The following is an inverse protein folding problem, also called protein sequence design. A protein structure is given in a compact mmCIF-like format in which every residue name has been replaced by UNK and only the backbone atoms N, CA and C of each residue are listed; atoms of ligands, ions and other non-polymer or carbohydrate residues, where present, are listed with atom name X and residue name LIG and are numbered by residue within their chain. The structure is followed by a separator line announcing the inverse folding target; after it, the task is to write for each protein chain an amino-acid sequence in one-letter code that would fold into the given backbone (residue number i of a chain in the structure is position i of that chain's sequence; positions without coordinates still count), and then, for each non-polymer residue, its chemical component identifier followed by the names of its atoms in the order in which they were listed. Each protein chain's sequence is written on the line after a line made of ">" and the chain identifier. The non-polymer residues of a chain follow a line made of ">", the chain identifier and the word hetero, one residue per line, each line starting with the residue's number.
data_IF_414943854112
#
_entry.id   IF_414943854112
#
_cell.length_a   1.000
_cell.length_b   1.000
_cell.length_c   1.000
_cell.angle_alpha   90.00
_cell.angle_beta   90.00
_cell.angle_gamma   90.00
#
_symmetry.space_group_name_H-M   'P 1'
#
loop_
_entity.id
_entity.type
_entity.pdbx_description
1 polymer ?
#
# COMPACT_ATOMS: atom_id res chain seq x y z
N UNK A 1 37.53 -32.19 23.98
CA UNK A 1 38.04 -31.56 24.92
C UNK A 1 38.10 -30.56 24.05
N UNK A 2 38.03 -29.36 24.36
CA UNK A 2 37.85 -27.86 23.50
C UNK A 2 38.90 -26.69 23.06
N UNK A 3 38.22 -26.15 22.32
CA UNK A 3 38.65 -24.74 22.19
C UNK A 3 38.26 -24.08 20.99
N UNK A 4 37.35 -23.38 20.97
CA UNK A 4 36.55 -21.77 22.00
C UNK A 4 37.83 -21.02 21.43
N UNK A 5 37.89 -19.57 20.45
CA UNK A 5 38.53 -18.31 20.89
C UNK A 5 37.48 -17.69 19.94
N UNK A 6 37.03 -16.73 20.13
CA UNK A 6 37.16 -15.19 20.57
C UNK A 6 37.37 -14.17 19.16
N UNK A 7 35.81 -13.70 18.54
CA UNK A 7 35.61 -12.69 19.18
C UNK A 7 36.50 -11.44 19.15
N UNK A 8 36.73 -10.13 18.40
CA UNK A 8 37.22 -9.44 18.78
C UNK A 8 36.34 -7.88 18.79
N UNK A 9 35.77 -7.40 19.41
CA UNK A 9 35.35 -6.25 19.69
C UNK A 9 36.05 -5.12 19.40
N UNK A 10 36.60 -4.69 18.23
CA UNK A 10 37.16 -3.13 18.27
C UNK A 10 35.84 -2.19 19.20
N UNK A 11 36.33 -2.06 20.42
CA UNK A 11 36.04 -0.60 21.31
C UNK A 11 36.82 0.36 21.22
N UNK A 12 37.02 1.38 20.75
CA UNK A 12 38.02 2.40 20.95
C UNK A 12 37.42 3.69 21.21
N UNK A 13 37.26 4.03 22.59
CA UNK A 13 37.51 5.56 23.23
C UNK A 13 38.22 5.71 24.27
N UNK A 14 38.53 6.64 24.97
CA UNK A 14 38.58 8.10 24.71
C UNK A 14 39.97 8.76 24.82
N UNK A 15 40.09 9.86 24.73
CA UNK A 15 40.78 11.36 24.95
C UNK A 15 40.13 12.11 24.95
N UNK A 16 40.11 13.05 26.07
CA UNK A 16 39.20 14.32 25.85
C UNK A 16 40.03 15.22 25.34
N UNK A 17 40.19 16.80 25.58
CA UNK A 17 38.86 17.27 26.37
C UNK A 17 38.94 18.73 26.09
N UNK A 18 37.97 19.47 25.85
CA UNK A 18 38.00 20.83 26.12
C UNK A 18 36.31 21.74 25.79
N UNK A 19 36.05 22.13 26.73
CA UNK A 19 34.18 22.85 27.40
C UNK A 19 34.67 23.98 26.81
N UNK A 20 33.80 25.34 26.31
CA UNK A 20 32.81 25.57 27.18
C UNK A 20 31.66 25.51 27.51
N UNK A 21 31.24 26.36 29.14
CA UNK A 21 30.29 26.66 29.61
C UNK A 21 29.10 26.99 28.55
N UNK A 22 27.51 27.09 28.63
CA UNK A 22 27.03 27.79 28.18
C UNK A 22 25.43 27.22 27.91
N UNK A 23 24.42 27.34 29.69
CA UNK A 23 23.22 27.58 29.70
C UNK A 23 22.52 26.56 29.45
N UNK A 24 21.30 25.82 30.52
CA UNK A 24 20.20 25.30 30.56
C UNK A 24 19.27 24.95 29.63
N UNK A 25 19.02 23.57 28.87
CA UNK A 25 17.57 23.16 28.72
C UNK A 25 17.41 21.62 28.27
N UNK A 26 16.68 21.27 29.52
CA UNK A 26 16.12 19.94 29.64
C UNK A 26 15.38 19.64 28.27
N UNK A 27 15.78 18.90 27.48
CA UNK A 27 15.27 18.56 26.51
C UNK A 27 15.10 17.23 26.83
N UNK A 28 14.38 16.01 27.35
CA UNK A 28 14.96 14.55 27.07
C UNK A 28 14.52 14.13 26.01
N UNK A 29 15.26 13.65 25.33
CA UNK A 29 15.83 12.49 23.93
C UNK A 29 15.17 11.41 24.96
N UNK A 30 13.87 11.63 24.70
CA UNK A 30 13.06 10.00 24.30
C UNK A 30 13.49 9.44 23.19
N UNK A 31 14.40 8.26 23.08
CA UNK A 31 14.93 7.80 22.44
C UNK A 31 13.86 6.57 21.43
N UNK A 32 13.50 7.17 20.31
CA UNK A 32 12.46 6.25 19.71
C UNK A 32 12.45 4.87 19.68
N UNK A 33 12.58 4.16 20.30
CA UNK A 33 12.62 2.45 20.44
C UNK A 33 11.73 2.29 18.89
N UNK A 34 13.08 1.96 17.71
CA UNK A 34 13.21 1.67 16.63
C UNK A 34 11.77 1.10 16.69
N UNK A 35 10.92 0.61 15.98
CA UNK A 35 9.93 -0.68 16.33
C UNK A 35 10.27 -1.41 14.95
N UNK A 36 10.43 -2.43 15.34
CA UNK A 36 11.43 -3.33 14.07
C UNK A 36 10.70 -3.74 13.46
N UNK A 37 10.81 -3.56 12.11
CA UNK A 37 9.80 -3.99 10.98
C UNK A 37 9.95 -5.64 11.37
N UNK A 38 8.65 -5.99 10.98
CA UNK A 38 8.40 -7.56 11.03
C UNK A 38 8.01 -7.78 9.96
N UNK A 39 8.54 -8.43 9.11
CA UNK A 39 8.54 -9.32 7.90
C UNK A 39 7.17 -10.36 7.86
N UNK A 40 6.29 -9.82 6.86
CA UNK A 40 5.43 -10.52 6.52
C UNK A 40 5.82 -11.74 5.21
N UNK A 41 5.40 -12.95 5.80
CA UNK A 41 5.96 -13.78 4.76
C UNK A 41 4.52 -13.94 4.18
N UNK A 42 4.61 -14.53 2.65
CA UNK A 42 3.92 -15.01 1.80
C UNK A 42 3.39 -16.72 2.24
N UNK A 43 2.66 -17.22 2.13
CA UNK A 43 2.21 -18.57 2.49
C UNK A 43 2.52 -19.52 1.23
N UNK A 44 2.90 -20.59 1.65
CA UNK A 44 3.67 -21.73 0.53
C UNK A 44 2.96 -21.85 -0.50
N UNK A 45 1.42 -22.23 -0.78
CA UNK A 45 0.29 -22.49 -1.56
C UNK A 45 -0.17 -20.86 -1.64
N UNK A 46 0.15 -19.93 -3.14
CA UNK A 46 -0.29 -19.16 -3.18
C UNK A 46 -0.87 -18.70 -4.64
N UNK A 47 -1.26 -17.51 -5.14
CA UNK A 47 -2.08 -17.13 -6.11
C UNK A 47 -0.98 -16.16 -6.95
N UNK A 48 -0.57 -16.18 -8.22
CA UNK A 48 0.55 -15.81 -8.99
C UNK A 48 -0.13 -15.05 -9.98
N UNK A 49 0.24 -14.26 -10.69
CA UNK A 49 -0.03 -13.47 -11.85
C UNK A 49 1.62 -13.78 -12.92
N UNK A 50 1.14 -14.25 -13.66
CA UNK A 50 2.38 -14.34 -15.09
C UNK A 50 2.30 -13.61 -16.00
N UNK A 51 2.84 -12.19 -16.21
CA UNK A 51 2.83 -11.60 -17.61
C UNK A 51 3.86 -11.46 -18.78
N UNK A 52 4.05 -12.30 -19.81
CA UNK A 52 4.51 -11.73 -20.80
C UNK A 52 4.78 -10.18 -21.29
N UNK A 53 6.23 -9.72 -21.71
CA UNK A 53 6.34 -8.46 -21.99
C UNK A 53 7.63 -8.88 -23.27
N UNK A 54 7.19 -7.44 -24.28
CA UNK A 54 8.28 -7.47 -25.21
C UNK A 54 8.60 -6.08 -25.15
N UNK A 55 10.40 -5.63 -24.82
CA UNK A 55 10.54 -3.79 -24.63
C UNK A 55 12.05 -3.92 -25.84
N UNK A 56 11.29 -3.62 -26.42
CA UNK A 56 12.49 -3.30 -27.72
C UNK A 56 13.01 -4.71 -28.75
N UNK A 57 12.27 -5.19 -28.49
CA UNK A 57 12.39 -6.68 -29.09
C UNK A 57 13.07 -7.84 -28.32
N UNK A 58 13.30 -7.09 -27.00
CA UNK A 58 13.88 -8.05 -25.76
C UNK A 58 12.17 -9.04 -24.50
N UNK A 59 12.53 -10.13 -24.95
CA UNK A 59 11.25 -10.96 -24.67
C UNK A 59 11.21 -11.11 -22.89
N UNK A 60 10.32 -11.23 -22.18
CA UNK A 60 10.44 -11.59 -20.86
C UNK A 60 9.71 -11.96 -19.88
N UNK A 61 9.79 -12.26 -18.95
CA UNK A 61 8.39 -12.50 -17.86
C UNK A 61 8.15 -11.87 -16.26
N UNK A 62 7.33 -11.19 -16.62
CA UNK A 62 7.00 -11.01 -14.93
C UNK A 62 6.40 -11.24 -13.93
N UNK A 63 6.61 -12.59 -13.13
CA UNK A 63 5.77 -13.10 -11.96
C UNK A 63 5.29 -12.48 -10.61
N UNK A 64 4.34 -11.88 -10.24
CA UNK A 64 4.04 -11.37 -9.54
C UNK A 64 3.09 -12.63 -8.38
N UNK A 65 3.81 -12.70 -7.33
CA UNK A 65 2.94 -13.17 -5.98
C UNK A 65 1.83 -12.45 -5.15
N UNK A 66 0.80 -12.81 -4.96
CA UNK A 66 -0.25 -12.02 -4.38
C UNK A 66 -0.55 -13.17 -3.25
N UNK A 67 -0.76 -11.74 -2.17
CA UNK A 67 -1.84 -12.60 -1.11
C UNK A 67 -2.78 -12.67 -0.86
N UNK A 68 -3.52 -12.83 0.29
CA UNK A 68 -4.81 -13.49 0.23
C UNK A 68 -5.89 -11.85 0.27
N UNK A 69 -5.47 -11.39 0.80
CA UNK A 69 -6.21 -9.78 0.18
C UNK A 69 -5.92 -8.83 -1.31
N UNK A 70 -5.39 -9.85 -1.97
CA UNK A 70 -4.97 -9.41 -3.32
C UNK A 70 -3.99 -7.99 -3.41
N UNK A 71 -2.98 -7.79 -2.63
CA UNK A 71 -1.66 -7.02 -2.45
C UNK A 71 -0.78 -8.09 -3.06
N UNK A 72 -0.21 -7.25 -4.19
CA UNK A 72 1.32 -7.83 -4.64
C UNK A 72 2.79 -8.18 -3.12
N UNK A 73 3.04 -9.17 -3.28
CA UNK A 73 4.07 -9.50 -1.77
C UNK A 73 5.47 -10.22 -2.69
N UNK A 74 5.43 -10.63 -3.39
CA UNK A 74 6.94 -11.00 -4.63
C UNK A 74 6.83 -10.25 -5.93
N UNK A 75 7.90 -10.20 -6.40
CA UNK A 75 8.20 -10.14 -7.60
C UNK A 75 9.20 -11.13 -8.32
N UNK A 76 9.04 -11.66 -9.28
CA UNK A 76 10.58 -12.49 -10.13
C UNK A 76 10.30 -11.93 -11.42
N UNK A 77 11.31 -11.90 -11.96
CA UNK A 77 11.77 -11.40 -13.86
C UNK A 77 12.15 -11.98 -13.78
N UNK A 78 11.85 -13.08 -15.60
CA UNK A 78 12.56 -13.68 -16.39
C UNK A 78 13.16 -13.15 -17.83
N UNK A 79 14.13 -12.78 -17.97
CA UNK A 79 14.66 -12.31 -19.10
C UNK A 79 15.13 -13.55 -20.14
N UNK A 80 14.27 -13.53 -21.52
CA UNK A 80 14.71 -14.94 -22.65
C UNK A 80 16.06 -14.70 -23.26
N UNK A 81 16.78 -13.90 -23.36
CA UNK A 81 17.98 -13.31 -24.54
C UNK A 81 18.80 -12.28 -23.47
N UNK A 82 19.04 -12.41 -22.38
CA UNK A 82 19.83 -11.90 -21.76
C UNK A 82 21.33 -12.26 -20.85
N UNK A 83 22.57 -12.06 -20.77
CA UNK A 83 23.44 -12.35 -20.05
C UNK A 83 23.64 -12.96 -18.58
N UNK A 84 24.60 -13.71 -18.53
CA UNK A 84 23.92 -13.67 -17.21
C UNK A 84 24.32 -12.78 -15.81
N UNK A 85 24.96 -11.59 -16.42
CA UNK A 85 25.02 -10.32 -15.58
C UNK A 85 23.85 -9.34 -15.89
N UNK A 86 22.92 -9.68 -16.51
CA UNK A 86 21.40 -8.54 -16.13
C UNK A 86 20.47 -9.51 -15.91
N UNK A 87 20.51 -10.91 -15.82
CA UNK A 87 19.19 -11.65 -15.43
C UNK A 87 19.72 -11.72 -13.75
N UNK A 88 21.25 -12.10 -13.55
CA UNK A 88 21.52 -11.84 -11.66
C UNK A 88 21.08 -10.71 -11.12
N UNK A 89 21.34 -9.38 -11.96
CA UNK A 89 20.72 -8.22 -11.53
C UNK A 89 19.13 -8.08 -11.39
N UNK A 90 18.98 -8.20 -12.14
CA UNK A 90 17.26 -8.44 -12.00
C UNK A 90 16.81 -9.30 -10.78
N UNK A 91 17.13 -10.68 -10.85
CA UNK A 91 16.78 -11.50 -9.87
C UNK A 91 17.33 -10.95 -8.10
N UNK A 92 18.31 -10.13 -7.94
CA UNK A 92 18.81 -9.54 -6.95
C UNK A 92 17.70 -8.35 -7.05
N UNK A 93 17.28 -7.70 -8.01
CA UNK A 93 16.18 -6.33 -7.90
C UNK A 93 15.02 -6.96 -7.23
N UNK A 94 14.79 -7.90 -8.18
CA UNK A 94 13.05 -8.95 -7.60
C UNK A 94 13.31 -8.84 -6.47
N UNK A 95 14.25 -10.14 -5.81
CA UNK A 95 14.62 -10.15 -4.35
C UNK A 95 14.36 -8.89 -3.61
N UNK A 96 14.93 -8.12 -3.72
CA UNK A 96 14.99 -6.93 -3.10
C UNK A 96 13.75 -5.85 -3.07
N UNK A 97 13.04 -6.15 -3.84
CA UNK A 97 11.40 -5.55 -4.09
C UNK A 97 10.09 -6.09 -3.52
N UNK A 98 10.68 -7.72 -3.23
CA UNK A 98 9.97 -8.91 -3.02
C UNK A 98 10.11 -8.86 -1.10
N UNK A 99 11.14 -8.25 -0.62
CA UNK A 99 11.49 -7.99 0.97
C UNK A 99 11.04 -6.62 0.97
N UNK A 100 11.06 -5.60 0.37
CA UNK A 100 10.65 -4.59 0.32
C UNK A 100 9.10 -4.38 0.93
N UNK A 101 8.13 -5.27 -0.58
CA UNK A 101 6.84 -5.07 -0.39
C UNK A 101 6.41 -6.41 0.84
N UNK A 102 7.13 -7.23 1.33
CA UNK A 102 7.05 -7.75 2.77
C UNK A 102 7.18 -7.20 4.13
N UNK A 103 8.05 -6.22 4.17
CA UNK A 103 7.99 -5.16 5.05
C UNK A 103 7.08 -4.47 4.98
N UNK A 104 6.31 -4.36 4.27
CA UNK A 104 4.89 -3.07 4.37
C UNK A 104 5.21 -2.04 3.36
N UNK A 105 5.99 -2.05 2.86
CA UNK A 105 6.46 -0.79 1.67
C UNK A 105 5.41 -0.61 0.64
N UNK A 106 4.48 0.37 0.43
CA UNK A 106 3.46 0.78 -0.20
C UNK A 106 4.20 0.41 -1.23
N UNK A 107 3.43 0.07 -2.29
CA UNK A 107 3.39 -0.75 -3.89
C UNK A 107 3.47 0.98 -4.62
N UNK A 108 2.79 2.03 -4.07
CA UNK A 108 2.40 3.33 -5.28
C UNK A 108 4.28 3.60 -5.15
N UNK A 109 5.01 3.50 -3.25
CA UNK A 109 6.45 4.57 -3.72
C UNK A 109 6.92 3.70 -4.27
N UNK A 110 7.20 2.38 -4.42
CA UNK A 110 7.95 2.04 -5.35
C UNK A 110 7.61 2.42 -6.81
N UNK A 111 6.22 2.02 -7.55
CA UNK A 111 6.14 2.74 -8.59
C UNK A 111 6.31 4.06 -9.18
N UNK A 112 5.89 4.68 -7.87
CA UNK A 112 6.72 6.44 -8.32
C UNK A 112 7.93 6.81 -8.56
N UNK A 113 8.80 5.88 -7.64
CA UNK A 113 10.57 5.55 -7.55
C UNK A 113 11.38 5.25 -8.47
N UNK A 114 10.53 4.18 -9.16
CA UNK A 114 11.09 3.54 -10.57
C UNK A 114 10.31 3.40 -11.88
N UNK A 115 9.15 4.19 -11.98
CA UNK A 115 8.54 4.65 -12.80
C UNK A 115 9.77 5.56 -13.98
N UNK A 116 9.67 5.91 -15.00
CA UNK A 116 10.16 6.86 -15.86
C UNK A 116 12.03 6.77 -15.93
N UNK A 117 12.21 5.78 -15.38
CA UNK A 117 13.59 5.06 -15.22
C UNK A 117 14.21 5.30 -16.39
N UNK A 118 15.64 5.77 -16.92
CA UNK A 118 16.06 5.10 -18.25
C UNK A 118 17.37 4.77 -18.15
N UNK A 119 17.13 3.55 -18.58
CA UNK A 119 18.38 2.37 -19.51
C UNK A 119 18.09 1.42 -20.27
N UNK A 120 19.02 0.88 -20.91
CA UNK A 120 18.57 -0.42 -21.84
C UNK A 120 18.38 -1.72 -20.78
N UNK A 121 17.55 -2.52 -21.50
CA UNK A 121 16.65 -2.29 -22.73
C UNK A 121 15.75 -0.96 -22.58
N UNK A 122 15.22 -0.49 -23.55
CA UNK A 122 14.32 0.29 -24.09
C UNK A 122 13.67 0.30 -25.45
N UNK A 123 12.10 0.86 -25.64
CA UNK A 123 11.47 0.69 -26.87
C UNK A 123 10.09 0.76 -26.67
N UNK A 124 9.54 0.04 -28.00
CA UNK A 124 8.07 -0.33 -27.67
C UNK A 124 7.60 -1.43 -27.03
N UNK A 125 6.55 -1.26 -26.44
CA UNK A 125 6.43 -2.78 -25.46
C UNK A 125 5.17 -3.67 -25.74
N UNK A 126 4.63 -3.47 -26.87
CA UNK A 126 3.60 -4.18 -27.57
C UNK A 126 2.25 -3.50 -26.63
N UNK A 127 2.01 -3.05 -25.53
CA UNK A 127 0.82 -2.64 -24.59
C UNK A 127 0.37 -1.41 -25.23
N UNK A 128 -0.87 -1.07 -25.43
CA UNK A 128 -1.45 -0.27 -25.72
C UNK A 128 -1.45 0.96 -24.71
N UNK A 129 -1.40 1.08 -23.90
CA UNK A 129 -1.53 1.36 -22.31
C UNK A 129 -0.18 2.29 -22.21
N UNK A 130 0.95 1.58 -22.32
CA UNK A 130 2.19 1.61 -22.23
C UNK A 130 3.32 2.72 -23.06
N UNK A 131 2.53 1.67 -24.09
CA UNK A 131 3.62 2.44 -25.55
C UNK A 131 4.83 1.96 -25.20
N UNK A 132 5.66 3.46 -25.27
CA UNK A 132 7.46 3.50 -25.28
C UNK A 132 7.74 3.10 -23.70
N UNK A 133 8.61 2.16 -23.48
CA UNK A 133 9.00 2.08 -22.37
C UNK A 133 10.49 2.47 -22.11
N UNK A 134 10.67 3.70 -21.22
CA UNK A 134 12.42 4.02 -21.38
C UNK A 134 13.25 3.02 -20.57
N UNK A 135 12.85 2.24 -20.12
CA UNK A 135 13.56 0.68 -19.65
C UNK A 135 12.66 -0.45 -19.28
N UNK A 136 13.67 -1.40 -19.04
CA UNK A 136 12.67 -2.24 -18.31
C UNK A 136 11.90 -2.17 -17.16
N UNK A 137 12.62 -1.39 -16.26
CA UNK A 137 11.56 -1.03 -14.71
C UNK A 137 10.85 -0.52 -14.92
N UNK A 138 11.01 0.96 -15.90
CA UNK A 138 9.53 2.33 -16.35
C UNK A 138 8.46 0.96 -16.56
N UNK A 139 8.80 -0.17 -17.61
CA UNK A 139 7.48 -0.75 -17.80
C UNK A 139 6.59 -1.28 -16.85
N UNK A 140 7.72 -2.13 -15.80
CA UNK A 140 7.61 -3.43 -14.96
C UNK A 140 6.15 -2.40 -13.73
N UNK A 141 7.29 -1.44 -13.82
CA UNK A 141 6.15 -0.70 -12.79
C UNK A 141 5.46 -0.16 -13.17
N UNK A 142 4.98 0.96 -13.90
CA UNK A 142 3.71 1.11 -14.75
C UNK A 142 3.03 -0.18 -15.35
N UNK A 143 3.38 -0.90 -15.53
CA UNK A 143 2.14 -2.50 -15.59
C UNK A 143 1.81 -2.49 -14.24
N UNK A 144 2.68 -2.75 -12.99
CA UNK A 144 2.56 -3.11 -11.83
C UNK A 144 1.69 -1.96 -11.19
N UNK A 145 1.35 -0.54 -11.53
CA UNK A 145 0.36 0.21 -10.76
C UNK A 145 -1.16 0.26 -12.07
N UNK A 146 -0.82 0.02 -13.46
CA UNK A 146 -1.98 -0.11 -13.75
C UNK A 146 -2.83 -1.27 -13.16
N UNK A 147 -2.18 -2.77 -12.65
CA UNK A 147 -2.78 -4.06 -13.00
C UNK A 147 -3.07 -3.31 -11.34
N UNK A 148 -2.62 -2.92 -10.50
CA UNK A 148 -2.92 -2.97 -8.73
C UNK A 148 -2.96 -2.06 -8.29
N UNK A 149 -3.03 -0.63 -8.94
CA UNK A 149 -3.87 0.47 -8.02
C UNK A 149 -4.70 1.30 -8.75
N UNK A 150 -4.56 0.81 -10.15
CA UNK A 150 -5.68 1.86 -10.94
C UNK A 150 -7.03 0.57 -11.38
N UNK A 151 -6.85 -0.85 -10.78
CA UNK A 151 -7.72 -1.47 -10.87
C UNK A 151 -8.20 -2.11 -11.72
N UNK A 152 -7.65 -2.56 -13.05
CA UNK A 152 -7.56 -2.98 -14.03
C UNK A 152 -7.12 -4.37 -14.02
N UNK A 153 -7.69 -4.86 -12.00
CA UNK A 153 -7.87 -6.38 -12.05
C UNK A 153 -8.97 -7.26 -12.59
N UNK A 154 -8.84 -7.50 -14.16
CA UNK A 154 -9.94 -8.05 -14.79
C UNK A 154 -9.98 -9.06 -14.61
N UNK A 155 -11.32 -10.01 -14.31
CA UNK A 155 -12.26 -10.53 -13.74
C UNK A 155 -11.65 -11.57 -12.96
N UNK A 156 -10.08 -11.68 -12.48
CA UNK A 156 -9.78 -12.69 -11.57
C UNK A 156 -9.84 -12.60 -10.30
N UNK A 157 -9.83 -11.26 -9.75
CA UNK A 157 -9.91 -11.15 -8.06
C UNK A 157 -11.66 -10.27 -7.81
N UNK A 158 -12.67 -10.47 -8.79
CA UNK A 158 -13.69 -9.70 -8.87
C UNK A 158 -14.66 -10.20 -7.53
N UNK A 159 -14.30 -11.78 -7.66
CA UNK A 159 -15.15 -12.43 -6.42
C UNK A 159 -14.67 -11.57 -4.61
N UNK A 160 -13.45 -10.99 -4.70
CA UNK A 160 -13.35 -11.16 -3.19
C UNK A 160 -13.61 -9.58 -2.88
N UNK A 161 -13.69 -8.37 -3.92
CA UNK A 161 -13.35 -6.78 -3.03
C UNK A 161 -15.08 -6.34 -3.07
N UNK A 162 -16.04 -7.32 -3.87
CA UNK A 162 -17.29 -7.09 -3.11
C UNK A 162 -17.65 -6.68 -1.84
N UNK A 163 -17.35 -7.50 -1.08
CA UNK A 163 -18.21 -7.85 0.26
C UNK A 163 -17.51 -6.48 1.37
N UNK A 164 -16.86 -6.36 1.36
CA UNK A 164 -16.16 -5.70 2.38
C UNK A 164 -16.01 -4.12 2.76
N UNK A 165 -15.97 -3.85 1.47
CA UNK A 165 -15.49 -1.97 1.39
C UNK A 165 -16.91 -1.21 1.51
N UNK A 166 -17.66 -2.30 1.21
CA UNK A 166 -19.49 -1.27 0.75
C UNK A 166 -19.73 -1.16 2.10
N UNK A 167 -19.57 -1.81 3.05
CA UNK A 167 -20.22 -2.56 4.71
C UNK A 167 -19.66 -0.94 5.36
N UNK A 168 -18.25 -0.99 5.22
CA UNK A 168 -17.71 0.36 6.54
C UNK A 168 -18.27 1.43 5.96
N UNK A 169 -18.58 2.23 4.92
CA UNK A 169 -18.96 3.09 4.24
C UNK A 169 -20.47 3.53 4.49
N UNK A 170 -21.67 2.29 4.91
CA UNK A 170 -22.64 2.60 4.80
C UNK A 170 -22.70 2.95 6.55
N UNK A 171 -22.19 2.32 7.47
CA UNK A 171 -22.16 1.97 8.57
C UNK A 171 -21.69 3.49 9.67
N UNK A 172 -20.69 4.74 8.88
CA UNK A 172 -20.38 5.79 9.26
C UNK A 172 -21.51 6.60 8.60
N UNK A 173 -22.13 6.53 7.40
CA UNK A 173 -23.03 7.37 7.29
C UNK A 173 -24.26 7.35 7.75
N UNK A 174 -24.95 6.23 7.98
CA UNK A 174 -26.06 5.92 9.22
C UNK A 174 -25.94 6.69 10.22
N UNK A 175 -24.48 6.49 10.82
CA UNK A 175 -24.10 6.61 12.26
C UNK A 175 -24.38 8.89 11.95
N UNK A 176 -24.07 8.80 11.06
CA UNK A 176 -23.86 10.66 10.86
C UNK A 176 -25.27 11.04 10.73
N UNK A 177 -26.64 10.27 9.89
CA UNK A 177 -28.09 10.62 10.13
C UNK A 177 -28.33 10.64 11.41
N UNK A 178 -28.31 9.66 12.37
CA UNK A 178 -28.74 9.42 13.58
C UNK A 178 -28.09 10.56 14.62
N UNK A 179 -27.07 10.68 14.40
CA UNK A 179 -26.13 12.21 15.35
C UNK A 179 -26.67 13.33 14.96
N UNK A 180 -26.89 13.18 13.94
CA UNK A 180 -28.24 14.91 13.42
C UNK A 180 -29.28 14.54 13.62
N UNK A 181 -29.80 13.75 14.36
CA UNK A 181 -31.27 13.06 15.01
C UNK A 181 -31.75 13.85 16.20
N UNK A 182 -30.64 14.31 17.12
CA UNK A 182 -30.58 13.81 18.49
C UNK A 182 -31.58 14.50 19.62
N UNK A 183 -32.59 15.41 18.89
CA UNK A 183 -33.81 16.06 19.50
C UNK A 183 -34.97 16.38 18.59
N UNK A 184 -35.57 15.07 17.84
CA UNK A 184 -36.57 15.16 17.10
C UNK A 184 -37.63 14.66 18.08
N UNK A 185 -38.29 15.50 18.85
CA UNK A 185 -39.71 14.70 18.94
C UNK A 185 -40.19 14.00 18.90
N UNK A 186 -41.00 12.83 19.23
CA UNK A 186 -41.81 11.75 18.46
C UNK A 186 -43.23 12.50 18.06
N UNK A 187 -44.05 11.98 17.07
CA UNK A 187 -45.41 12.74 17.51
C UNK A 187 -46.15 12.42 17.95
N UNK A 188 -46.84 13.22 18.28
CA UNK A 188 -48.14 12.97 19.58
C UNK A 188 -49.20 12.15 19.13
N UNK A 189 -50.03 12.54 17.72
CA UNK A 189 -50.93 11.48 16.94
C UNK A 189 -50.62 10.25 16.23
N UNK A 190 -49.36 9.95 16.17
CA UNK A 190 -49.18 8.63 15.32
C UNK A 190 -47.47 8.07 15.89
N UNK A 191 -46.95 8.51 16.43
CA UNK A 191 -45.73 8.11 17.49
C UNK A 191 -44.32 7.67 16.53
N UNK A 192 -44.42 8.06 15.35
CA UNK A 192 -43.45 8.44 14.47
C UNK A 192 -42.73 9.43 14.90
N UNK A 193 -41.23 8.88 14.35
CA UNK A 193 -40.05 10.49 14.57
C UNK A 193 -40.19 11.44 13.66
N UNK A 194 -40.29 12.82 14.13
CA UNK A 194 -40.35 14.16 13.68
C UNK A 194 -39.15 14.34 12.68
N UNK A 195 -39.54 15.20 11.62
CA UNK A 195 -38.14 15.61 10.77
C UNK A 195 -38.52 16.85 11.18
N UNK A 196 -36.97 17.50 10.96
CA UNK A 196 -36.97 19.00 11.16
C UNK A 196 -37.28 19.20 9.89
N UNK A 197 -38.32 20.27 9.48
CA UNK A 197 -38.62 21.59 8.20
C UNK A 197 -38.67 22.64 8.95
N UNK A 198 -37.38 23.26 8.23
CA UNK A 198 -37.12 24.70 9.15
C UNK A 198 -37.17 24.84 10.59
N UNK A 199 -37.98 25.89 11.26
CA UNK A 199 -37.83 26.31 12.49
C UNK A 199 -39.23 25.04 13.10
N UNK A 200 -39.72 24.77 12.57
CA UNK A 200 -40.62 23.19 13.15
C UNK A 200 -40.21 22.02 12.59
N UNK A 201 -40.93 20.70 13.32
CA UNK A 201 -40.84 19.59 13.01
C UNK A 201 -41.87 19.18 12.18
N UNK A 202 -42.08 18.18 11.42
CA UNK A 202 -42.93 17.34 10.92
C UNK A 202 -43.12 16.10 10.64
N UNK A 203 -44.13 15.74 10.98
CA UNK A 203 -44.22 13.71 10.95
C UNK A 203 -44.24 13.29 9.49
N UNK A 204 -43.75 12.94 8.89
CA UNK A 204 -43.59 12.20 7.13
C UNK A 204 -44.85 11.60 7.47
N UNK A 205 -45.66 10.76 8.04
CA UNK A 205 -46.53 9.26 8.08
C UNK A 205 -47.97 9.78 8.42
N UNK A 206 -47.90 11.36 9.25
CA UNK A 206 -49.58 11.84 9.33
C UNK A 206 -49.30 13.12 9.36
N UNK A 207 -48.59 14.10 8.88
CA UNK A 207 -47.85 15.02 8.31
C UNK A 207 -48.70 16.40 9.59
N UNK A 208 -48.32 16.02 10.77
CA UNK A 208 -49.06 16.69 11.63
C UNK A 208 -47.35 17.61 11.77
N UNK A 209 -47.38 18.51 12.25
CA UNK A 209 -46.64 20.00 12.61
C UNK A 209 -45.97 20.39 14.44
N UNK A 210 -44.98 20.42 14.50
CA UNK A 210 -44.71 20.83 15.96
C UNK A 210 -43.82 21.67 16.11
N UNK A 211 -43.77 22.68 17.09
CA UNK A 211 -42.61 23.58 17.93
C UNK A 211 -42.43 24.85 16.40
N UNK A 212 -43.52 25.11 15.31
CA UNK A 212 -43.67 26.24 14.80
C UNK A 212 -43.59 27.69 15.76
N UNK A 213 -42.76 28.51 15.79
CA UNK A 213 -42.71 30.13 16.34
C UNK A 213 -43.15 30.92 14.94
#
# INVERSE_FOLDING_TARGET
>A
MPETKEIVSVDRRPGGSSSPSGEDSTNGSQEAKATQAVRRRLPDERRSLTHHFSIGGQEGYVTVGIYEDGLPGELFIRMAKEGSTVSGLMDSFATAVSLALQYGVPLRILCDKFSHTRFEPSGWSGNPKIGYAKSLMDYLFRWLELRFLKGEQGILFERQSSGELQHERSSIRALGQVVELGDAPTCQFCGSLMVRNGSCYRSLECGSTSGCS
#
